data_IF_318848414575
#
_entry.id   IF_318848414575
#
_cell.length_a   1.000
_cell.length_b   1.000
_cell.length_c   1.000
_cell.angle_alpha   90.00
_cell.angle_beta   90.00
_cell.angle_gamma   90.00
#
_symmetry.space_group_name_H-M   'P 1'
#
loop_
_entity.id
_entity.type
_entity.pdbx_description
1 polymer ?
#
# COMPACT_ATOMS: atom_id res chain seq x y z
N UNK A 1 -32.06 -30.28 17.54
CA UNK A 1 -31.13 -30.41 16.09
C UNK A 1 -30.65 -29.46 15.53
N UNK A 2 -29.48 -28.87 15.75
CA UNK A 2 -28.34 -28.36 15.10
C UNK A 2 -27.35 -27.34 16.51
N UNK A 3 -26.30 -28.56 16.48
CA UNK A 3 -24.90 -28.00 17.42
C UNK A 3 -24.33 -27.01 16.26
N UNK A 4 -23.36 -25.87 16.18
CA UNK A 4 -22.26 -25.35 16.63
C UNK A 4 -22.01 -24.09 17.66
N UNK A 5 -20.72 -25.22 18.35
CA UNK A 5 -19.85 -24.98 19.19
C UNK A 5 -18.55 -24.46 18.48
N UNK A 6 -18.29 -23.45 19.21
CA UNK A 6 -16.60 -23.29 19.11
C UNK A 6 -15.51 -23.38 18.29
N UNK A 7 -15.33 -21.57 17.96
CA UNK A 7 -14.13 -20.92 17.56
C UNK A 7 -13.45 -20.36 18.18
N UNK A 8 -12.36 -20.99 19.06
CA UNK A 8 -11.57 -20.74 20.43
C UNK A 8 -10.20 -21.34 20.13
N UNK A 9 -9.05 -20.09 19.43
CA UNK A 9 -7.48 -19.90 19.75
C UNK A 9 -6.55 -21.11 19.35
N UNK A 10 -6.03 -20.82 18.51
CA UNK A 10 -4.79 -21.26 17.95
C UNK A 10 -3.28 -19.94 18.13
N UNK A 11 -3.38 -19.89 19.52
CA UNK A 11 -2.01 -19.10 19.82
C UNK A 11 -1.57 -20.09 21.01
N UNK A 12 -0.10 -20.12 20.98
CA UNK A 12 0.54 -20.53 22.12
C UNK A 12 1.04 -22.69 22.60
N UNK A 13 2.05 -22.72 20.97
CA UNK A 13 3.00 -23.69 22.13
C UNK A 13 4.15 -23.87 21.51
N UNK A 14 4.72 -23.09 22.26
CA UNK A 14 6.43 -23.34 22.54
C UNK A 14 6.92 -22.53 23.98
N UNK A 15 7.00 -23.57 25.11
CA UNK A 15 7.75 -23.40 26.18
C UNK A 15 8.02 -24.47 26.87
N UNK A 16 9.39 -25.03 26.32
CA UNK A 16 10.60 -26.35 26.50
C UNK A 16 10.91 -26.14 28.19
N UNK A 17 10.62 -26.88 29.09
CA UNK A 17 11.62 -27.11 30.47
C UNK A 17 12.41 -28.25 30.34
N UNK A 18 13.57 -27.64 30.67
CA UNK A 18 14.50 -28.43 30.92
C UNK A 18 14.87 -28.95 32.17
N UNK A 19 15.63 -30.25 31.76
CA UNK A 19 15.83 -30.97 33.01
C UNK A 19 16.02 -31.45 34.62
N UNK A 20 16.04 -32.70 34.62
CA UNK A 20 16.38 -33.60 35.17
C UNK A 20 16.37 -35.32 34.61
N UNK A 21 18.12 -36.13 34.75
CA UNK A 21 18.20 -37.22 34.26
C UNK A 21 18.32 -38.80 34.84
N UNK A 22 18.17 -39.66 33.89
CA UNK A 22 19.41 -40.29 34.62
C UNK A 22 19.01 -41.78 33.54
N UNK A 23 19.90 -42.16 33.13
CA UNK A 23 20.54 -43.18 32.14
C UNK A 23 19.41 -44.52 31.15
N UNK A 24 19.97 -44.49 29.54
CA UNK A 24 19.11 -44.86 28.73
C UNK A 24 18.46 -46.45 29.36
N UNK A 25 17.62 -47.29 28.54
CA UNK A 25 18.11 -47.81 27.61
C UNK A 25 17.53 -47.29 26.34
N UNK A 26 18.52 -48.57 25.15
CA UNK A 26 18.75 -47.79 23.46
C UNK A 26 17.01 -48.56 23.22
N UNK A 27 15.78 -47.28 23.15
CA UNK A 27 14.82 -46.91 22.46
C UNK A 27 15.30 -46.73 20.97
N UNK A 28 14.31 -47.82 19.97
CA UNK A 28 14.47 -47.25 18.74
C UNK A 28 13.58 -46.08 18.33
N UNK A 29 14.25 -45.25 18.00
CA UNK A 29 13.73 -43.30 17.31
C UNK A 29 12.22 -43.72 17.36
N UNK A 30 11.49 -43.35 17.94
CA UNK A 30 10.43 -43.36 17.47
C UNK A 30 10.21 -42.83 15.82
N UNK A 31 9.86 -43.31 14.89
CA UNK A 31 9.27 -42.99 13.78
C UNK A 31 8.50 -41.71 14.24
N UNK A 32 8.62 -40.78 13.93
CA UNK A 32 7.92 -39.11 13.94
C UNK A 32 6.62 -39.77 13.03
N UNK A 33 5.56 -39.68 13.62
CA UNK A 33 4.11 -39.64 12.93
C UNK A 33 4.73 -38.41 11.32
N UNK A 34 4.51 -39.36 10.40
CA UNK A 34 4.93 -38.65 9.13
C UNK A 34 3.72 -37.31 8.71
N UNK A 35 4.01 -36.10 8.68
CA UNK A 35 2.87 -35.27 8.82
C UNK A 35 1.95 -35.61 7.73
N UNK A 36 0.99 -35.17 7.65
CA UNK A 36 0.22 -34.99 6.52
C UNK A 36 0.81 -34.26 5.40
N UNK A 37 0.55 -34.88 4.47
CA UNK A 37 1.06 -33.98 3.10
C UNK A 37 0.49 -32.64 2.98
N UNK A 38 -0.67 -32.31 3.38
CA UNK A 38 -1.34 -31.14 3.45
C UNK A 38 -1.01 -30.73 4.72
N UNK A 39 -0.49 -31.31 5.86
CA UNK A 39 0.06 -30.53 7.31
C UNK A 39 2.12 -29.63 6.19
N UNK A 40 2.51 -30.50 5.56
CA UNK A 40 3.28 -29.91 4.98
C UNK A 40 3.84 -28.71 3.94
N UNK A 41 2.26 -29.29 3.38
CA UNK A 41 2.47 -27.88 2.36
C UNK A 41 1.74 -26.60 2.98
N UNK A 42 0.81 -26.91 3.91
CA UNK A 42 0.42 -25.82 4.54
C UNK A 42 1.97 -24.74 5.28
N UNK A 43 2.82 -25.63 6.01
CA UNK A 43 3.71 -25.43 6.73
C UNK A 43 4.50 -24.69 6.09
N UNK A 44 4.56 -25.09 4.27
CA UNK A 44 5.70 -24.60 3.38
C UNK A 44 5.16 -22.85 2.88
N UNK A 45 3.63 -23.01 2.62
CA UNK A 45 3.19 -21.85 2.19
C UNK A 45 3.42 -20.82 2.87
N UNK A 46 3.03 -21.47 4.26
CA UNK A 46 3.02 -19.96 5.23
C UNK A 46 4.28 -19.50 5.57
N UNK A 47 5.94 -20.10 5.33
CA UNK A 47 7.25 -19.83 5.13
C UNK A 47 7.38 -18.95 4.02
N UNK A 48 6.52 -19.62 2.68
CA UNK A 48 6.77 -18.95 1.40
C UNK A 48 6.07 -17.42 1.52
N UNK A 49 4.94 -17.69 2.40
CA UNK A 49 4.22 -15.95 2.53
C UNK A 49 4.60 -15.16 3.41
N UNK A 50 6.36 -15.61 4.30
CA UNK A 50 6.53 -14.57 4.85
C UNK A 50 7.86 -14.39 4.01
N UNK A 51 8.58 -15.13 3.20
CA UNK A 51 9.62 -14.77 2.40
C UNK A 51 9.46 -13.75 1.31
N UNK A 52 8.01 -13.97 1.02
CA UNK A 52 7.32 -13.09 -0.05
C UNK A 52 7.30 -11.54 0.39
N UNK A 53 6.59 -11.52 1.99
CA UNK A 53 6.39 -10.69 2.73
C UNK A 53 7.64 -9.36 2.85
N UNK A 54 8.86 -10.50 3.05
CA UNK A 54 9.86 -9.78 3.70
C UNK A 54 10.97 -9.46 2.39
N UNK A 55 11.07 -9.93 0.81
CA UNK A 55 11.58 -9.76 0.08
C UNK A 55 10.83 -9.11 -0.91
N UNK A 56 9.36 -8.94 -0.72
CA UNK A 56 8.82 -8.02 -2.10
C UNK A 56 7.67 -6.62 -1.74
N UNK A 57 7.56 -6.85 -0.38
CA UNK A 57 6.13 -6.33 0.49
C UNK A 57 6.77 -5.08 1.16
N UNK A 58 8.43 -4.85 1.25
CA UNK A 58 9.08 -4.25 2.46
C UNK A 58 8.49 -4.94 4.14
N UNK A 59 8.53 -5.88 4.16
CA UNK A 59 8.05 -6.39 5.76
C UNK A 59 9.01 -6.46 6.62
N UNK A 60 10.06 -5.92 6.59
CA UNK A 60 11.03 -6.33 7.64
C UNK A 60 11.50 -4.25 8.39
N UNK A 61 10.66 -4.53 9.48
CA UNK A 61 9.98 -3.15 9.97
C UNK A 61 11.83 -1.99 10.26
N UNK A 62 11.91 -1.23 10.25
CA UNK A 62 12.88 0.11 10.30
C UNK A 62 13.63 -0.03 11.72
N UNK A 63 14.59 -0.14 12.01
CA UNK A 63 15.37 -0.08 13.62
C UNK A 63 15.88 1.53 13.98
N UNK A 64 15.95 2.49 13.04
CA UNK A 64 16.48 3.76 13.02
C UNK A 64 16.57 4.95 11.16
N UNK A 65 17.49 5.59 11.48
CA UNK A 65 17.62 6.38 10.00
C UNK A 65 18.32 5.71 8.93
N UNK A 66 17.70 6.51 8.42
CA UNK A 66 18.52 6.00 6.50
C UNK A 66 20.44 6.50 6.50
N UNK A 67 20.92 5.18 6.07
CA UNK A 67 22.82 5.50 6.23
C UNK A 67 22.82 6.77 4.76
N UNK A 68 23.90 7.18 4.57
CA UNK A 68 24.32 8.04 3.88
C UNK A 68 24.01 6.83 2.36
N UNK A 69 24.73 5.79 2.62
CA UNK A 69 24.60 4.60 1.24
C UNK A 69 23.23 3.74 1.02
N UNK A 70 22.07 4.50 1.79
CA UNK A 70 20.64 4.08 1.30
C UNK A 70 20.85 2.69 2.09
N UNK A 71 21.09 2.36 3.16
CA UNK A 71 20.34 1.81 4.01
C UNK A 71 19.86 1.97 5.27
N UNK A 72 18.66 1.02 5.05
CA UNK A 72 18.04 1.23 6.86
C UNK A 72 18.32 0.02 7.65
N UNK A 73 18.84 0.35 9.04
CA UNK A 73 19.03 -0.87 10.07
C UNK A 73 17.38 -1.43 10.22
N UNK A 74 17.26 -2.91 10.39
CA UNK A 74 16.00 -3.47 10.66
C UNK A 74 16.10 -3.78 12.53
N UNK A 75 14.76 -3.19 12.61
CA UNK A 75 14.52 -3.79 13.77
C UNK A 75 14.49 -4.71 14.50
N UNK A 76 15.03 -5.19 15.29
CA UNK A 76 15.21 -6.69 16.13
C UNK A 76 14.21 -7.59 16.40
N UNK A 77 13.50 -6.26 16.63
CA UNK A 77 11.47 -7.17 16.91
C UNK A 77 10.82 -7.56 16.11
N UNK A 78 11.18 -7.19 14.75
CA UNK A 78 10.83 -7.98 13.48
C UNK A 78 10.39 -9.57 13.37
N UNK A 79 11.82 -9.93 14.21
CA UNK A 79 12.06 -11.56 14.75
C UNK A 79 13.17 -11.86 13.27
N UNK A 80 13.55 -11.23 12.39
CA UNK A 80 14.61 -11.63 11.47
C UNK A 80 16.23 -10.31 11.61
N UNK A 81 16.69 -10.57 12.97
CA UNK A 81 17.75 -9.24 13.32
C UNK A 81 19.26 -9.48 12.57
N UNK A 82 19.35 -11.21 11.51
CA UNK A 82 20.46 -10.35 10.92
C UNK A 82 20.63 -11.78 9.46
N UNK A 83 21.71 -11.57 8.99
CA UNK A 83 21.56 -12.65 7.78
C UNK A 83 21.13 -13.76 8.21
N UNK A 84 22.06 -14.56 9.15
CA UNK A 84 21.34 -15.95 9.26
C UNK A 84 20.36 -16.31 10.11
N UNK A 85 19.32 -15.54 10.44
CA UNK A 85 18.18 -15.61 10.72
C UNK A 85 17.22 -15.48 9.09
N UNK A 86 17.89 -14.72 8.59
CA UNK A 86 16.91 -14.84 7.20
C UNK A 86 17.60 -16.08 6.44
N UNK A 87 18.60 -16.60 6.21
CA UNK A 87 19.15 -17.54 5.67
C UNK A 87 18.51 -18.79 6.08
N UNK A 88 18.24 -19.39 7.52
CA UNK A 88 17.68 -20.19 8.17
C UNK A 88 16.19 -20.08 7.57
N UNK A 89 15.71 -19.04 7.48
CA UNK A 89 14.27 -19.03 6.97
C UNK A 89 14.13 -20.06 5.70
N UNK A 90 15.06 -19.30 4.70
CA UNK A 90 15.08 -19.32 3.23
C UNK A 90 15.58 -21.04 3.07
N UNK A 91 16.76 -21.20 4.34
CA UNK A 91 16.70 -23.32 3.83
C UNK A 91 16.07 -24.12 4.64
N UNK A 92 14.92 -23.41 5.29
CA UNK A 92 13.54 -24.07 5.64
C UNK A 92 12.50 -24.32 4.41
N UNK A 93 12.43 -23.03 3.88
CA UNK A 93 11.34 -23.19 2.52
C UNK A 93 11.87 -23.59 1.11
N UNK A 94 13.11 -23.58 1.12
CA UNK A 94 13.70 -23.44 -0.22
C UNK A 94 15.06 -24.61 -0.20
N UNK A 95 15.28 -25.20 -1.45
CA UNK A 95 16.37 -25.73 -2.05
C UNK A 95 17.57 -24.69 -1.83
N UNK A 96 18.74 -25.15 -1.81
CA UNK A 96 19.83 -24.40 -1.64
C UNK A 96 19.98 -23.74 -3.08
N UNK A 97 20.01 -23.79 -4.31
CA UNK A 97 20.09 -23.26 -5.03
C UNK A 97 19.48 -21.94 -5.43
N UNK A 98 18.17 -21.91 -4.97
CA UNK A 98 16.88 -20.69 -4.46
C UNK A 98 17.49 -19.91 -3.17
N UNK A 99 17.59 -20.78 -1.97
CA UNK A 99 18.53 -19.97 -1.22
C UNK A 99 19.60 -19.12 -1.19
N UNK A 100 20.82 -19.46 -2.53
CA UNK A 100 21.36 -18.40 -2.85
C UNK A 100 21.09 -17.53 -3.79
N UNK A 101 20.10 -17.76 -4.48
CA UNK A 101 19.64 -16.83 -5.29
C UNK A 101 18.84 -15.64 -4.72
N UNK A 102 18.33 -16.06 -3.27
CA UNK A 102 17.19 -15.04 -3.47
C UNK A 102 18.39 -14.10 -1.78
N UNK A 103 19.52 -14.67 -1.32
CA UNK A 103 20.85 -14.48 -0.26
C UNK A 103 21.51 -13.46 -1.19
N UNK A 104 21.93 -13.50 -2.67
CA UNK A 104 22.35 -12.77 -3.27
C UNK A 104 21.64 -11.97 -4.09
N UNK A 105 20.18 -11.53 -3.94
CA UNK A 105 19.36 -10.89 -4.51
C UNK A 105 20.15 -8.93 -4.20
N UNK A 106 19.86 -8.57 -5.32
CA UNK A 106 20.38 -6.79 -5.47
C UNK A 106 18.93 -5.89 -5.81
N UNK A 107 19.49 -4.78 -5.34
CA UNK A 107 18.16 -3.87 -5.44
C UNK A 107 18.19 -3.34 -6.67
N UNK A 108 17.75 -1.97 -7.06
CA UNK A 108 17.22 -1.60 -8.25
C UNK A 108 18.75 -1.26 -8.83
N UNK A 109 19.93 -0.79 -8.07
CA UNK A 109 21.29 0.08 -8.13
C UNK A 109 22.43 -1.36 -8.45
N UNK A 110 21.55 -2.37 -8.06
CA UNK A 110 22.76 -3.66 -8.19
C UNK A 110 23.31 -3.72 -7.10
N UNK A 111 23.16 -3.27 -6.08
CA UNK A 111 23.75 -3.12 -4.32
C UNK A 111 22.91 -4.53 -3.85
N UNK A 112 23.82 -5.20 -3.15
CA UNK A 112 23.15 -6.27 -2.23
C UNK A 112 22.19 -5.93 -1.15
N UNK A 113 20.53 -6.68 -1.16
CA UNK A 113 19.54 -6.56 -0.79
C UNK A 113 19.75 -6.49 0.62
N UNK A 114 20.29 -7.26 1.43
CA UNK A 114 20.80 -7.23 2.69
C UNK A 114 22.05 -7.36 3.07
N UNK A 115 22.23 -6.86 4.64
CA UNK A 115 23.84 -6.49 4.61
C UNK A 115 23.84 -6.56 5.59
N UNK A 116 25.15 -7.35 6.80
CA UNK A 116 24.99 -6.98 8.07
C UNK A 116 26.20 -5.99 8.44
N UNK A 117 25.81 -5.27 9.52
CA UNK A 117 26.95 -4.32 9.69
C UNK A 117 26.57 -4.44 11.34
N UNK A 118 27.79 -5.34 12.34
CA UNK A 118 28.41 -4.78 13.59
C UNK A 118 27.19 -6.08 14.28
N UNK A 119 26.88 -6.83 13.49
CA UNK A 119 25.42 -7.90 13.76
C UNK A 119 23.77 -7.32 14.04
N UNK A 120 24.26 -6.19 13.17
CA UNK A 120 22.88 -5.62 12.49
C UNK A 120 22.24 -5.74 11.85
N UNK A 121 21.36 -6.38 10.96
CA UNK A 121 20.82 -6.51 9.77
C UNK A 121 20.55 -5.29 9.00
N UNK A 122 20.72 -4.98 8.02
CA UNK A 122 20.36 -3.62 6.91
C UNK A 122 19.47 -3.64 5.56
N UNK A 123 18.47 -3.58 5.63
CA UNK A 123 17.90 -3.39 4.14
C UNK A 123 17.93 -1.90 3.70
N UNK A 124 18.09 -2.40 1.95
CA UNK A 124 18.08 -1.22 1.01
C UNK A 124 17.18 -0.85 1.10
N UNK A 125 17.38 0.67 0.93
CA UNK A 125 15.77 1.76 0.89
C UNK A 125 15.37 1.78 -0.56
N UNK A 126 16.16 1.24 -1.07
CA UNK A 126 15.45 0.92 -2.51
C UNK A 126 15.10 -0.65 -3.13
N UNK A 127 14.46 -1.24 -2.10
CA UNK A 127 14.19 -2.62 -2.64
C UNK A 127 13.45 -3.21 -4.30
N UNK A 128 13.34 -4.36 -4.45
CA UNK A 128 12.40 -4.80 -5.94
C UNK A 128 11.18 -5.41 -4.96
N UNK A 129 10.36 -4.35 -5.10
CA UNK A 129 9.01 -5.06 -5.12
C UNK A 129 8.59 -5.64 -5.75
N UNK A 130 7.56 -6.66 -5.26
CA UNK A 130 6.37 -7.25 -6.31
C UNK A 130 5.63 -5.70 -6.18
N UNK A 131 4.51 -6.04 -7.24
CA UNK A 131 3.87 -4.47 -8.07
C UNK A 131 2.56 -5.04 -7.10
N UNK A 132 2.08 -6.36 -6.46
CA UNK A 132 0.73 -6.36 -5.90
C UNK A 132 1.19 -7.57 -4.27
N UNK A 133 0.26 -7.07 -3.39
CA UNK A 133 0.50 -8.15 -2.34
C UNK A 133 -0.97 -9.42 -3.04
N UNK A 134 -0.11 -10.45 -2.42
CA UNK A 134 -0.55 -12.01 -2.31
C UNK A 134 -0.76 -12.34 -1.15
N UNK A 135 -1.66 -12.91 -1.31
CA UNK A 135 -2.24 -14.13 -0.45
C UNK A 135 -2.56 -15.40 -0.63
N UNK A 136 -1.78 -16.27 0.07
CA UNK A 136 -2.49 -18.32 0.06
C UNK A 136 -4.14 -18.09 0.44
N UNK A 137 -4.69 -18.42 -0.26
CA UNK A 137 -5.82 -19.05 -0.03
C UNK A 137 -5.66 -20.42 0.66
N UNK A 138 -5.26 -20.71 1.82
CA UNK A 138 -4.68 -22.75 2.45
C UNK A 138 -5.79 -23.53 2.00
N UNK A 139 -7.22 -23.24 2.20
CA UNK A 139 -7.92 -24.18 2.12
C UNK A 139 -8.15 -24.31 0.71
N UNK A 140 -7.37 -24.12 -0.44
CA UNK A 140 -7.79 -23.99 -1.99
C UNK A 140 -6.55 -25.33 -2.29
N UNK A 141 -5.64 -25.57 -1.39
CA UNK A 141 -4.78 -26.48 -2.00
C UNK A 141 -5.26 -28.05 -2.37
N UNK A 142 -4.47 -28.20 -3.71
CA UNK A 142 -5.17 -29.62 -3.89
C UNK A 142 -3.81 -30.07 -4.50
N UNK A 143 -3.78 -31.33 -4.32
CA UNK A 143 -2.44 -32.11 -4.33
C UNK A 143 -3.31 -32.90 -5.76
N UNK A 144 -1.92 -32.76 -6.95
CA UNK A 144 -2.41 -33.28 -8.37
C UNK A 144 -1.29 -34.57 -8.37
N UNK A 145 -0.40 -34.57 -7.86
CA UNK A 145 0.92 -35.82 -7.73
C UNK A 145 1.70 -35.90 -6.73
N UNK A 146 1.78 -37.23 -5.68
CA UNK A 146 2.66 -37.43 -4.99
C UNK A 146 3.39 -38.43 -4.77
N UNK A 147 4.47 -38.17 -4.99
CA UNK A 147 5.81 -39.46 -4.85
C UNK A 147 6.41 -39.23 -3.58
N UNK A 148 7.63 -40.18 -3.11
CA UNK A 148 8.67 -39.83 -2.23
C UNK A 148 9.18 -38.74 -2.47
N UNK A 149 9.74 -37.85 -3.86
CA UNK A 149 10.79 -37.08 -3.71
C UNK A 149 10.44 -35.53 -4.39
N UNK A 150 8.51 -35.75 -4.96
CA UNK A 150 7.96 -34.82 -5.45
C UNK A 150 6.43 -35.16 -5.22
N UNK A 151 6.30 -33.41 -4.73
CA UNK A 151 4.64 -33.21 -4.51
C UNK A 151 4.15 -31.85 -5.84
N UNK A 152 3.19 -32.09 -6.50
CA UNK A 152 3.07 -31.43 -7.25
C UNK A 152 1.77 -30.77 -6.92
N UNK A 153 1.03 -29.47 -6.84
CA UNK A 153 -0.13 -29.19 -6.31
C UNK A 153 -0.71 -28.16 -6.85
N UNK A 154 -1.79 -27.79 -6.82
CA UNK A 154 -2.63 -26.19 -7.01
C UNK A 154 -3.02 -25.52 -5.89
N UNK A 155 -2.56 -24.54 -5.65
CA UNK A 155 -3.09 -23.41 -4.72
C UNK A 155 -3.82 -22.19 -5.20
N UNK A 156 -5.31 -21.46 -4.78
CA UNK A 156 -5.07 -20.13 -4.74
C UNK A 156 -4.41 -19.10 -4.57
N UNK A 157 -4.02 -18.54 -5.15
CA UNK A 157 -3.18 -16.89 -4.33
C UNK A 157 -4.72 -16.14 -4.56
N UNK A 158 -4.88 -14.98 -3.87
CA UNK A 158 -5.11 -14.39 -4.35
C UNK A 158 -4.62 -12.34 -3.78
N UNK A 159 -5.08 -11.81 -4.83
CA UNK A 159 -4.16 -10.42 -4.70
C UNK A 159 -5.18 -9.69 -3.53
N UNK A 160 -4.21 -9.50 -2.48
CA UNK A 160 -5.19 -8.60 -1.31
C UNK A 160 -5.47 -7.03 -2.39
N UNK A 161 -4.65 -5.94 -2.57
CA UNK A 161 -5.40 -5.29 -2.98
C UNK A 161 -6.28 -5.16 -4.15
N UNK A 162 -5.91 -5.77 -5.57
CA UNK A 162 -7.12 -6.27 -6.17
C UNK A 162 -8.48 -7.10 -6.04
N UNK A 163 -8.13 -8.24 -5.15
CA UNK A 163 -9.03 -8.91 -4.82
C UNK A 163 -8.98 -10.03 -6.14
N UNK A 164 -8.36 -10.09 -7.00
CA UNK A 164 -7.82 -11.11 -7.95
C UNK A 164 -7.53 -12.25 -7.65
N UNK A 165 -8.04 -13.56 -8.12
CA UNK A 165 -7.71 -14.85 -7.75
C UNK A 165 -7.26 -15.76 -8.68
N UNK A 166 -5.83 -16.14 -8.62
CA UNK A 166 -5.16 -16.81 -9.46
C UNK A 166 -4.92 -17.77 -9.27
N UNK A 167 -4.95 -19.33 -10.27
CA UNK A 167 -4.67 -20.52 -9.65
C UNK A 167 -3.12 -21.03 -9.58
N UNK A 168 -1.82 -21.19 -8.41
CA UNK A 168 -0.60 -21.36 -9.17
C UNK A 168 -0.82 -23.05 -9.14
N UNK A 169 0.03 -23.48 -10.08
CA UNK A 169 0.66 -24.98 -10.20
C UNK A 169 2.37 -24.66 -9.38
N UNK A 170 2.08 -25.50 -8.48
CA UNK A 170 3.26 -25.37 -7.34
C UNK A 170 4.02 -26.99 -7.25
N UNK A 171 5.77 -27.13 -6.67
CA UNK A 171 6.27 -27.71 -6.75
C UNK A 171 6.65 -27.81 -5.43
N UNK A 172 6.75 -28.94 -4.44
CA UNK A 172 7.40 -29.10 -3.61
C UNK A 172 8.38 -30.40 -3.25
N UNK A 173 9.66 -30.57 -3.05
CA UNK A 173 10.75 -31.65 -3.63
C UNK A 173 11.50 -32.15 -2.19
N UNK A 174 11.25 -32.86 -2.15
CA UNK A 174 11.91 -33.74 -1.14
C UNK A 174 13.58 -33.83 -1.05
N UNK A 175 14.31 -33.19 0.00
CA UNK A 175 15.49 -33.19 -0.14
C UNK A 175 15.97 -33.97 1.58
N UNK A 176 17.17 -34.01 1.46
CA UNK A 176 18.02 -34.57 2.91
C UNK A 176 17.39 -33.87 3.72
N UNK A 177 17.24 -32.61 3.95
CA UNK A 177 16.76 -31.23 5.10
C UNK A 177 15.41 -31.45 5.39
N UNK A 178 14.20 -32.31 4.49
CA UNK A 178 13.35 -32.28 3.99
C UNK A 178 12.02 -31.51 2.91
N UNK A 179 10.93 -31.64 3.12
CA UNK A 179 10.43 -31.03 1.71
C UNK A 179 10.80 -29.33 1.68
N UNK A 180 10.64 -29.04 0.65
CA UNK A 180 11.25 -27.61 0.28
C UNK A 180 10.40 -27.17 -1.01
N UNK A 181 10.02 -25.74 -1.02
CA UNK A 181 9.35 -25.52 -2.51
C UNK A 181 9.95 -25.45 -3.74
N UNK A 182 9.82 -25.69 -4.72
CA UNK A 182 10.87 -25.31 -6.12
C UNK A 182 11.47 -23.88 -6.33
N UNK A 183 10.02 -23.12 -6.05
CA UNK A 183 10.13 -21.49 -6.77
C UNK A 183 9.40 -20.73 -5.62
N UNK A 184 9.64 -19.22 -5.42
CA UNK A 184 8.60 -18.19 -4.97
C UNK A 184 7.46 -17.99 -4.98
N UNK A 185 6.66 -17.84 -4.09
CA UNK A 185 4.89 -17.95 -4.92
C UNK A 185 4.64 -16.57 -5.71
N UNK A 186 5.50 -15.63 -4.80
CA UNK A 186 4.81 -14.61 -5.85
C UNK A 186 5.41 -13.99 -7.04
N UNK A 187 6.82 -14.64 -6.95
CA UNK A 187 6.81 -14.59 -8.61
C UNK A 187 6.51 -15.44 -9.05
N UNK A 188 6.08 -16.82 -9.08
CA UNK A 188 5.83 -17.10 -9.68
C UNK A 188 3.46 -16.66 -10.20
N UNK A 189 3.18 -16.35 -9.27
CA UNK A 189 1.97 -15.28 -9.46
C UNK A 189 2.24 -14.62 -10.50
N UNK A 190 3.10 -13.57 -10.19
CA UNK A 190 3.22 -12.84 -11.27
C UNK A 190 3.77 -12.73 -12.56
N UNK A 191 4.63 -14.34 -12.96
CA UNK A 191 5.04 -14.43 -14.11
C UNK A 191 3.62 -14.94 -14.70
N UNK A 192 2.34 -15.07 -14.28
CA UNK A 192 1.55 -15.29 -15.06
C UNK A 192 0.61 -14.32 -15.43
N UNK A 193 0.90 -13.45 -14.85
CA UNK A 193 0.21 -11.89 -15.04
C UNK A 193 0.92 -11.15 -16.57
N UNK A 194 0.15 -11.01 -17.75
CA UNK A 194 0.83 -10.14 -18.31
C UNK A 194 1.21 -8.95 -18.01
N UNK A 195 2.82 -8.99 -18.30
CA UNK A 195 3.87 -7.50 -18.12
C UNK A 195 2.91 -6.50 -18.51
N UNK A 196 2.56 -5.71 -17.91
CA UNK A 196 1.89 -4.28 -18.69
C UNK A 196 3.40 -3.63 -18.56
N UNK A 197 4.27 -4.07 -19.63
CA UNK A 197 5.26 -3.03 -20.08
C UNK A 197 5.03 -1.63 -19.37
N UNK A 198 5.93 -1.07 -19.13
CA UNK A 198 5.78 0.57 -18.84
C UNK A 198 6.00 0.95 -20.65
N UNK A 199 6.33 0.23 -21.82
CA UNK A 199 5.48 0.48 -23.20
C UNK A 199 4.89 0.75 -23.32
N UNK A 200 3.43 0.14 -22.58
CA UNK A 200 1.68 0.43 -22.63
C UNK A 200 1.95 1.79 -21.69
N UNK A 201 2.23 1.68 -20.24
CA UNK A 201 2.13 3.48 -19.94
C UNK A 201 2.58 4.54 -20.60
N UNK A 202 3.72 4.40 -21.52
CA UNK A 202 4.12 5.37 -22.29
C UNK A 202 3.35 5.48 -23.32
N UNK A 203 3.17 4.21 -23.94
CA UNK A 203 1.68 3.89 -24.99
C UNK A 203 0.28 4.86 -24.72
N UNK A 204 -0.08 4.58 -23.55
CA UNK A 204 -1.42 5.74 -23.15
C UNK A 204 -1.23 6.91 -22.84
N UNK A 205 0.21 7.70 -22.58
CA UNK A 205 0.65 8.90 -22.46
C UNK A 205 0.33 9.54 -23.91
N UNK A 206 1.26 8.84 -24.79
CA UNK A 206 1.35 9.41 -26.31
C UNK A 206 -0.16 9.13 -27.25
N UNK A 207 -0.78 7.98 -26.75
CA UNK A 207 -2.25 7.75 -27.32
C UNK A 207 -3.04 9.26 -26.82
N UNK A 208 -2.84 9.71 -25.53
CA UNK A 208 -3.96 10.87 -25.12
C UNK A 208 -3.23 12.24 -25.49
N UNK A 209 -2.20 12.31 -25.64
CA UNK A 209 -1.13 13.50 -26.24
C UNK A 209 -2.32 13.62 -27.77
N UNK A 210 -1.78 12.59 -28.52
CA UNK A 210 -1.90 12.69 -30.10
C UNK A 210 -3.67 12.56 -30.34
N UNK A 211 -4.72 11.86 -28.90
CA UNK A 211 -5.77 12.65 -28.92
C UNK A 211 -6.70 14.31 -28.57
N UNK A 212 -5.58 14.83 -28.11
CA UNK A 212 -6.25 16.01 -27.61
C UNK A 212 -5.43 17.02 -29.40
N UNK A 213 -4.98 16.92 -29.75
CA UNK A 213 -4.13 17.50 -30.92
C UNK A 213 -5.65 17.45 -32.23
N UNK A 214 -5.67 15.90 -32.30
CA UNK A 214 -7.15 15.28 -33.21
C UNK A 214 -8.28 15.65 -32.50
N UNK A 215 -8.12 16.24 -31.49
CA UNK A 215 -9.64 16.88 -30.79
C UNK A 215 -10.72 15.55 -31.04
N UNK A 216 -9.97 14.03 -29.91
CA UNK A 216 -10.93 12.71 -30.22
C UNK A 216 -11.55 12.56 -28.84
N UNK A 217 -12.27 12.97 -28.28
CA UNK A 217 -12.81 12.44 -26.85
C UNK A 217 -13.11 11.19 -26.65
N UNK A 218 -13.16 10.31 -27.71
CA UNK A 218 -13.11 9.27 -27.47
C UNK A 218 -12.43 8.24 -27.18
N UNK A 219 -11.32 8.79 -27.59
CA UNK A 219 -10.04 8.57 -27.01
C UNK A 219 -9.67 8.79 -26.39
N UNK A 220 -9.33 10.22 -25.70
CA UNK A 220 -9.16 10.76 -24.66
C UNK A 220 -9.72 10.23 -23.46
N UNK A 221 -11.28 9.70 -23.58
CA UNK A 221 -12.07 9.49 -22.40
C UNK A 221 -11.63 7.79 -22.14
N UNK A 222 -10.83 7.03 -23.54
CA UNK A 222 -10.59 5.33 -23.12
C UNK A 222 -9.24 5.61 -22.45
N UNK A 223 -8.09 6.71 -22.45
CA UNK A 223 -7.03 6.74 -22.23
C UNK A 223 -6.86 7.50 -20.22
N UNK A 224 -8.56 8.10 -20.34
CA UNK A 224 -8.80 8.32 -18.80
C UNK A 224 -9.73 7.29 -17.80
N UNK A 225 -9.82 6.07 -18.82
CA UNK A 225 -10.72 4.88 -18.15
C UNK A 225 -12.13 5.27 -17.75
N UNK A 226 -12.88 6.33 -18.70
CA UNK A 226 -13.56 6.91 -18.28
C UNK A 226 -15.00 6.55 -19.67
N UNK A 227 -16.49 6.61 -19.05
CA UNK A 227 -17.30 6.51 -20.43
C UNK A 227 -16.89 7.21 -21.77
N UNK A 228 -17.02 6.59 -22.99
CA UNK A 228 -16.88 7.63 -23.77
C UNK A 228 -17.52 8.99 -24.14
N UNK A 229 -18.81 9.35 -23.10
CA UNK A 229 -19.46 10.26 -23.48
C UNK A 229 -18.91 11.61 -22.69
N UNK A 230 -18.18 11.08 -21.68
CA UNK A 230 -17.48 12.02 -20.67
C UNK A 230 -17.10 13.17 -20.93
N UNK A 231 -16.23 13.23 -22.25
CA UNK A 231 -15.92 14.45 -22.31
C UNK A 231 -16.53 14.80 -24.23
N UNK A 232 -17.55 14.46 -24.05
CA UNK A 232 -18.10 14.78 -25.83
C UNK A 232 -17.98 16.37 -26.04
N UNK A 233 -18.54 17.34 -24.73
CA UNK A 233 -18.68 18.52 -24.59
C UNK A 233 -16.90 19.37 -25.07
N UNK A 234 -15.99 18.64 -25.31
CA UNK A 234 -14.72 19.00 -25.63
C UNK A 234 -14.90 18.83 -27.71
N UNK A 235 -15.52 18.30 -28.11
CA UNK A 235 -15.82 18.60 -29.57
C UNK A 235 -15.69 20.08 -30.01
N UNK A 236 -14.82 20.59 -30.97
CA UNK A 236 -14.36 21.73 -31.79
C UNK A 236 -13.56 22.70 -30.54
N UNK A 237 -12.95 21.90 -29.63
CA UNK A 237 -11.46 22.82 -29.44
C UNK A 237 -10.41 22.13 -29.64
N UNK A 238 -9.49 23.41 -30.26
CA UNK A 238 -8.35 23.32 -30.76
C UNK A 238 -6.76 23.77 -30.02
N UNK A 239 -6.47 22.36 -30.12
CA UNK A 239 -5.15 21.87 -29.62
C UNK A 239 -4.24 21.83 -30.65
N UNK A 240 -3.27 22.94 -31.18
CA UNK A 240 -2.25 22.56 -32.23
C UNK A 240 -1.04 21.55 -32.26
N UNK A 241 -0.77 21.27 -30.78
CA UNK A 241 0.11 20.73 -30.54
C UNK A 241 -0.10 20.27 -29.28
N UNK A 242 0.50 18.98 -28.69
CA UNK A 242 0.54 18.57 -27.75
C UNK A 242 1.63 17.24 -27.85
N UNK A 243 2.76 17.24 -26.78
CA UNK A 243 3.51 16.48 -26.88
C UNK A 243 4.59 16.22 -25.79
N UNK A 244 4.98 14.48 -25.11
CA UNK A 244 6.03 14.58 -24.05
C UNK A 244 6.76 15.33 -24.74
N UNK A 245 7.66 16.34 -23.53
CA UNK A 245 8.81 16.66 -23.90
C UNK A 245 9.72 15.90 -22.74
N UNK A 246 9.25 15.89 -21.60
CA UNK A 246 10.35 14.96 -20.75
C UNK A 246 9.41 14.24 -20.06
N UNK A 247 10.27 12.61 -19.76
CA UNK A 247 9.61 11.63 -18.56
C UNK A 247 10.60 12.10 -17.09
N UNK A 248 10.09 12.35 -16.57
CA UNK A 248 10.53 12.79 -15.17
C UNK A 248 10.68 11.52 -14.46
N UNK A 249 9.42 10.17 -14.47
CA UNK A 249 9.60 9.54 -13.65
C UNK A 249 8.84 7.88 -14.41
N UNK A 250 8.92 6.43 -14.72
CA UNK A 250 8.53 5.88 -15.30
C UNK A 250 9.01 4.43 -15.11
N UNK A 251 8.06 3.91 -14.72
CA UNK A 251 8.16 2.11 -14.22
C UNK A 251 6.97 1.41 -14.13
N UNK A 252 7.16 0.18 -13.95
CA UNK A 252 5.93 -0.69 -14.48
C UNK A 252 4.26 0.30 -14.06
N UNK A 253 3.20 0.36 -15.09
CA UNK A 253 2.60 0.38 -14.21
C UNK A 253 2.38 3.02 -14.11
N UNK A 254 3.24 2.69 -13.82
CA UNK A 254 3.10 4.30 -13.44
C UNK A 254 4.37 5.16 -14.59
N UNK A 255 3.81 6.67 -15.23
CA UNK A 255 4.39 7.15 -15.81
C UNK A 255 3.94 8.33 -15.44
N UNK A 256 5.07 9.94 -15.64
CA UNK A 256 4.63 11.02 -14.75
C UNK A 256 5.93 11.96 -16.27
N UNK A 257 4.95 12.22 -16.83
CA UNK A 257 5.66 13.14 -17.85
C UNK A 257 5.07 14.70 -17.64
N UNK A 258 6.13 15.83 -18.22
CA UNK A 258 5.81 16.93 -18.69
C UNK A 258 5.14 17.05 -20.66
N UNK A 259 4.19 17.10 -20.84
CA UNK A 259 3.31 17.65 -21.82
C UNK A 259 3.78 19.13 -21.97
N UNK A 260 4.61 19.58 -23.27
CA UNK A 260 4.09 20.65 -23.94
C UNK A 260 2.73 20.88 -24.65
N UNK A 261 2.06 21.48 -24.34
CA UNK A 261 0.69 22.08 -25.18
C UNK A 261 0.37 23.52 -25.58
N UNK A 262 0.18 23.19 -27.03
CA UNK A 262 -0.01 25.07 -27.83
C UNK A 262 -1.75 24.94 -27.73
N UNK A 263 -2.87 25.72 -27.14
CA UNK A 263 -4.10 25.59 -27.41
C UNK A 263 -4.55 26.97 -27.83
N UNK A 264 -5.06 26.81 -29.14
CA UNK A 264 -5.99 27.96 -29.71
C UNK A 264 -7.44 28.63 -28.98
N UNK A 265 -8.00 27.34 -28.53
CA UNK A 265 -9.28 27.21 -27.98
C UNK A 265 -9.80 25.93 -27.34
N UNK A 266 -9.72 25.90 -25.77
CA UNK A 266 -10.26 24.96 -25.14
C UNK A 266 -11.85 25.38 -24.41
N UNK A 267 -12.44 26.35 -24.65
CA UNK A 267 -13.41 26.94 -24.36
C UNK A 267 -13.76 26.78 -22.58
N UNK A 268 -12.31 27.26 -22.11
CA UNK A 268 -12.10 27.52 -20.62
C UNK A 268 -11.54 26.56 -19.70
N UNK A 269 -11.62 24.75 -20.58
CA UNK A 269 -10.88 23.94 -20.01
C UNK A 269 -9.22 23.82 -19.56
N UNK A 270 -8.85 24.41 -20.96
CA UNK A 270 -7.36 25.08 -21.10
C UNK A 270 -7.10 25.99 -20.97
N UNK A 271 -5.88 26.45 -20.74
CA UNK A 271 -5.83 28.04 -21.43
C UNK A 271 -5.05 28.12 -21.66
N UNK A 272 -5.54 29.43 -22.92
CA UNK A 272 -4.92 30.19 -24.28
C UNK A 272 -3.82 30.28 -24.50
N UNK A 273 -2.72 29.96 -25.19
CA UNK A 273 -1.30 29.81 -25.33
C UNK A 273 -0.73 28.72 -25.79
N UNK A 274 1.19 28.86 -24.74
CA UNK A 274 1.54 27.62 -24.82
C UNK A 274 1.96 27.56 -23.28
N UNK A 275 1.91 26.03 -22.10
CA UNK A 275 1.91 26.06 -21.46
C UNK A 275 2.31 24.90 -21.34
N UNK A 276 3.17 23.96 -20.48
CA UNK A 276 3.90 22.48 -19.95
C UNK A 276 2.72 22.65 -19.09
N UNK A 277 2.50 21.06 -19.05
CA UNK A 277 1.55 20.01 -17.93
C UNK A 277 2.06 18.91 -17.39
N UNK A 278 1.81 19.11 -16.45
CA UNK A 278 2.29 17.36 -15.55
C UNK A 278 0.99 16.04 -15.80
N UNK A 279 1.42 15.43 -16.92
CA UNK A 279 0.56 14.45 -17.21
C UNK A 279 1.14 12.76 -15.97
N UNK A 280 0.43 12.58 -15.51
CA UNK A 280 0.67 11.23 -14.71
C UNK A 280 -0.59 10.16 -15.38
N UNK A 281 0.18 8.81 -15.36
CA UNK A 281 -0.59 7.05 -16.14
C UNK A 281 0.03 6.99 -15.25
N UNK A 282 -1.54 6.17 -14.15
CA UNK A 282 -1.02 5.30 -13.18
C UNK A 282 -2.01 3.74 -13.43
N UNK A 283 -1.80 2.50 -13.47
CA UNK A 283 -2.69 1.54 -13.30
C UNK A 283 -3.46 1.62 -11.87
N UNK A 284 -4.47 1.99 -12.56
CA UNK A 284 -5.42 2.29 -10.76
C UNK A 284 -6.28 1.03 -10.82
N UNK A 285 -6.97 1.23 -9.15
CA UNK A 285 -7.61 -0.19 -9.08
C UNK A 285 -9.01 -0.53 -10.17
N UNK A 286 -9.44 -1.51 -10.51
CA UNK A 286 -10.51 -2.54 -11.45
C UNK A 286 -10.02 -1.94 -13.02
N UNK A 287 -9.04 -1.22 -13.21
CA UNK A 287 -8.38 -0.88 -14.47
C UNK A 287 -7.85 -1.74 -15.31
N UNK A 288 -8.12 -2.33 -16.09
CA UNK A 288 -6.99 -3.32 -16.92
C UNK A 288 -6.10 -2.71 -17.74
N UNK A 289 -6.10 -1.49 -17.56
CA UNK A 289 -5.08 -0.71 -18.27
C UNK A 289 -4.66 0.55 -17.65
N UNK A 290 -2.96 0.87 -17.38
CA UNK A 290 -2.67 2.15 -17.03
C UNK A 290 -3.81 3.47 -17.82
N UNK A 291 -4.43 4.13 -17.36
CA UNK A 291 -4.93 5.23 -17.03
C UNK A 291 -4.43 6.76 -16.57
N UNK A 292 -5.02 7.68 -17.63
CA UNK A 292 -4.41 9.40 -17.53
C UNK A 292 -5.47 9.10 -15.66
N UNK A 293 -4.45 9.55 -14.91
CA UNK A 293 -5.40 9.78 -13.51
C UNK A 293 -4.90 11.70 -13.11
N UNK A 294 -4.24 12.04 -13.81
CA UNK A 294 -3.84 13.38 -13.87
C UNK A 294 -3.18 14.52 -14.80
N UNK A 295 -3.76 15.52 -15.33
CA UNK A 295 -3.20 16.11 -16.08
C UNK A 295 -3.90 17.37 -15.80
N UNK A 296 -2.57 18.58 -15.32
CA UNK A 296 -2.89 19.71 -14.69
C UNK A 296 -1.62 20.71 -15.22
N UNK A 297 -1.75 22.10 -15.39
CA UNK A 297 -0.48 23.17 -15.76
C UNK A 297 0.87 22.92 -14.40
N UNK A 298 2.11 22.91 -14.66
CA UNK A 298 3.02 22.00 -14.10
C UNK A 298 3.17 23.69 -13.15
N UNK A 299 2.61 24.73 -13.08
CA UNK A 299 2.16 25.82 -11.80
C UNK A 299 1.80 25.20 -10.76
N UNK A 300 0.78 24.55 -10.83
CA UNK A 300 0.00 23.85 -10.06
C UNK A 300 -0.70 22.46 -10.03
N UNK A 301 0.52 22.01 -9.21
CA UNK A 301 0.80 20.03 -8.63
C UNK A 301 -0.21 19.97 -7.38
N UNK A 302 -0.84 19.13 -7.27
CA UNK A 302 -2.15 18.80 -6.16
C UNK A 302 -0.92 18.01 -5.17
N UNK A 303 -1.14 18.42 -4.23
CA UNK A 303 -0.08 17.96 -3.01
C UNK A 303 -0.37 16.12 -2.96
N UNK A 304 -1.14 15.70 -3.70
CA UNK A 304 -1.13 14.25 -3.54
C UNK A 304 -0.12 13.75 -4.61
N UNK A 305 0.11 14.24 -5.60
CA UNK A 305 0.69 13.83 -6.73
C UNK A 305 2.38 15.01 -6.90
N UNK A 306 2.74 15.69 -6.25
CA UNK A 306 3.70 16.46 -5.01
C UNK A 306 4.90 15.41 -5.22
N UNK A 307 6.15 15.52 -5.47
CA UNK A 307 7.15 15.01 -4.84
C UNK A 307 8.08 15.33 -3.76
N UNK A 308 7.18 16.40 -3.02
CA UNK A 308 7.82 17.12 -1.57
C UNK A 308 6.49 17.12 -0.88
N UNK A 309 5.94 15.42 0.11
CA UNK A 309 4.45 15.58 0.40
C UNK A 309 4.91 15.72 1.94
N UNK A 310 5.59 16.96 2.52
CA UNK A 310 5.80 17.14 4.06
C UNK A 310 5.11 18.40 4.67
N UNK A 311 3.91 18.55 3.80
CA UNK A 311 2.46 19.78 4.99
C UNK A 311 1.58 19.21 5.54
N UNK A 312 2.00 19.07 6.97
CA UNK A 312 1.19 18.55 8.01
C UNK A 312 -0.09 18.52 7.97
N UNK A 313 -0.71 19.94 7.41
CA UNK A 313 -1.85 20.03 7.24
C UNK A 313 -2.88 19.77 5.93
N UNK A 314 -2.08 19.56 5.14
CA UNK A 314 -2.49 18.55 3.77
C UNK A 314 -2.39 16.96 4.03
N UNK A 315 -1.59 16.44 4.68
CA UNK A 315 -1.50 15.05 5.11
C UNK A 315 -3.00 14.50 6.33
N UNK A 316 -3.10 15.67 7.47
CA UNK A 316 -4.10 15.73 8.01
C UNK A 316 -5.53 16.16 7.10
N UNK A 317 -6.04 16.62 6.37
CA UNK A 317 -6.79 16.76 5.54
C UNK A 317 -6.88 15.24 4.64
N UNK A 318 -5.94 14.67 4.36
CA UNK A 318 -6.06 13.83 3.54
C UNK A 318 -6.76 12.67 4.38
N UNK A 319 -5.91 12.29 5.87
CA UNK A 319 -6.62 11.22 6.84
C UNK A 319 -7.77 11.99 6.94
N UNK A 320 -8.19 13.08 7.50
CA UNK A 320 -9.32 13.22 7.72
C UNK A 320 -11.15 12.79 6.66
N UNK A 321 -10.22 13.13 5.32
CA UNK A 321 -11.24 12.97 4.22
C UNK A 321 -11.13 11.22 3.87
N UNK A 322 -10.16 10.20 4.39
CA UNK A 322 -10.40 8.63 3.74
C UNK A 322 -11.31 8.64 5.29
N UNK A 323 -11.01 8.96 6.47
CA UNK A 323 -11.66 8.22 7.69
C UNK A 323 -12.84 8.92 7.71
N UNK A 324 -13.40 10.24 7.98
CA UNK A 324 -14.73 10.46 8.13
C UNK A 324 -15.75 10.89 6.55
N UNK A 325 -15.12 11.11 5.53
CA UNK A 325 -15.77 11.50 4.20
C UNK A 325 -16.07 12.56 3.99
N UNK A 326 -16.98 12.73 3.04
CA UNK A 326 -17.09 14.50 3.13
C UNK A 326 -17.68 15.14 4.19
N UNK A 327 -17.72 14.68 5.32
CA UNK A 327 -18.33 15.33 6.58
C UNK A 327 -17.83 17.48 6.29
N UNK A 328 -19.07 18.26 6.43
CA UNK A 328 -18.89 19.25 6.99
C UNK A 328 -19.26 19.61 8.22
N UNK A 329 -18.46 20.81 8.80
CA UNK A 329 -18.84 21.39 9.85
C UNK A 329 -18.12 22.92 10.15
N UNK A 330 -18.88 24.03 10.83
CA UNK A 330 -18.42 25.05 10.94
C UNK A 330 -17.15 25.56 12.05
N UNK A 331 -17.27 24.42 13.17
CA UNK A 331 -16.97 24.04 13.84
C UNK A 331 -16.78 22.51 14.39
N UNK A 332 -15.65 22.36 15.18
CA UNK A 332 -15.20 20.90 15.68
C UNK A 332 -16.15 20.32 16.79
N UNK A 333 -17.35 21.36 17.70
CA UNK A 333 -17.75 21.28 18.42
C UNK A 333 -19.40 20.46 18.07
N UNK A 334 -19.64 20.42 16.72
CA UNK A 334 -20.45 19.86 15.71
C UNK A 334 -20.47 18.66 15.61
N UNK A 335 -19.28 18.30 15.46
CA UNK A 335 -18.95 16.71 15.35
C UNK A 335 -19.89 15.49 16.33
N UNK A 336 -20.11 14.80 15.81
CA UNK A 336 -20.74 14.08 16.63
C UNK A 336 -19.66 13.22 17.22
N UNK A 337 -19.37 12.35 18.85
CA UNK A 337 -18.88 11.96 19.32
C UNK A 337 -18.04 10.79 19.08
N UNK A 338 -19.00 10.05 18.27
CA UNK A 338 -18.19 8.92 17.58
C UNK A 338 -17.18 8.99 16.22
N UNK A 339 -17.66 10.07 15.49
CA UNK A 339 -16.71 10.84 14.61
C UNK A 339 -15.69 11.51 15.10
N UNK A 340 -15.67 11.94 16.50
CA UNK A 340 -14.79 12.36 17.25
C UNK A 340 -13.33 11.59 17.62
N UNK A 341 -14.47 10.71 18.37
CA UNK A 341 -13.58 9.24 18.75
C UNK A 341 -12.78 8.76 17.76
N UNK A 342 -13.25 8.59 16.74
CA UNK A 342 -12.82 7.66 15.67
C UNK A 342 -11.38 8.51 14.84
N UNK A 343 -11.78 9.88 14.83
CA UNK A 343 -10.70 10.62 14.10
C UNK A 343 -9.70 10.99 15.18
N UNK A 344 -10.05 10.90 16.06
CA UNK A 344 -8.73 10.85 17.72
C UNK A 344 -8.11 9.45 17.67
N UNK A 345 -8.65 8.56 17.67
CA UNK A 345 -8.17 7.21 16.94
C UNK A 345 -7.33 7.12 15.92
N UNK A 346 -7.62 7.21 14.79
CA UNK A 346 -6.96 7.53 13.55
C UNK A 346 -5.75 8.10 13.46
N UNK A 347 -5.46 9.79 14.08
CA UNK A 347 -4.76 9.85 14.82
C UNK A 347 -3.48 9.52 15.38
N UNK A 348 -3.67 8.97 16.67
CA UNK A 348 -3.20 8.02 17.42
C UNK A 348 -2.62 6.68 16.58
N UNK A 349 -3.31 5.96 15.96
CA UNK A 349 -2.50 4.89 15.07
C UNK A 349 -1.49 5.36 14.28
N UNK A 350 -1.82 6.37 13.73
CA UNK A 350 -1.02 7.04 12.48
C UNK A 350 0.18 7.98 13.33
N UNK A 351 0.47 8.33 14.54
CA UNK A 351 1.46 8.56 15.54
C UNK A 351 1.91 7.41 16.49
N UNK A 352 1.35 6.09 16.28
CA UNK A 352 1.97 4.83 17.05
C UNK A 352 1.83 3.78 16.49
N UNK A 353 2.48 3.61 15.27
CA UNK A 353 3.06 2.70 14.72
C UNK A 353 2.85 1.28 15.72
N UNK A 354 2.06 0.11 15.27
CA UNK A 354 1.85 -1.02 15.72
C UNK A 354 1.01 -1.06 17.38
N UNK A 355 0.65 0.25 17.70
CA UNK A 355 -0.38 0.38 19.13
C UNK A 355 -1.95 0.16 18.25
N UNK A 356 -2.35 -1.20 18.84
CA UNK A 356 -3.90 -1.35 18.65
C UNK A 356 -4.85 -0.90 19.58
N UNK A 357 -4.84 -0.69 20.79
CA UNK A 357 -5.65 0.01 21.65
C UNK A 357 -4.98 1.08 22.77
N UNK A 358 -5.67 2.00 22.62
CA UNK A 358 -5.50 3.14 23.66
C UNK A 358 -6.67 3.91 25.17
N UNK A 359 -6.20 4.18 25.68
CA UNK A 359 -6.91 4.36 26.52
C UNK A 359 -7.66 5.82 26.86
N UNK A 360 -8.35 6.00 27.72
CA UNK A 360 -9.97 7.09 27.57
C UNK A 360 -8.78 8.68 27.82
N UNK A 361 -8.18 8.40 28.33
CA UNK A 361 -7.47 9.53 28.47
C UNK A 361 -6.45 10.07 27.44
N UNK A 362 -5.82 8.89 26.46
CA UNK A 362 -4.84 9.57 25.32
C UNK A 362 -6.20 9.77 24.04
N UNK A 363 -7.34 9.08 24.09
CA UNK A 363 -8.47 9.58 23.13
C UNK A 363 -8.81 10.62 23.51
N UNK A 364 -8.78 11.44 24.87
CA UNK A 364 -9.16 12.60 24.82
C UNK A 364 -8.39 13.69 24.44
N UNK A 365 -6.95 13.10 24.84
CA UNK A 365 -5.82 14.56 24.86
C UNK A 365 -5.67 14.08 23.22
N UNK A 366 -6.14 13.26 22.49
CA UNK A 366 -6.36 13.57 21.09
C UNK A 366 -6.77 14.37 20.47
N UNK A 367 -8.21 14.22 20.96
CA UNK A 367 -9.59 14.99 20.59
C UNK A 367 -9.41 16.34 21.18
N UNK A 368 -8.60 16.70 22.17
CA UNK A 368 -8.00 17.98 22.35
C UNK A 368 -7.05 18.44 21.75
N UNK A 369 -6.36 18.00 21.27
CA UNK A 369 -4.82 18.12 20.73
C UNK A 369 -5.41 18.51 19.10
N UNK A 370 -6.21 17.43 18.82
CA UNK A 370 -6.43 17.53 17.06
C UNK A 370 -7.74 18.61 16.66
N UNK A 371 -8.85 18.26 17.77
CA UNK A 371 -10.03 18.87 18.12
C UNK A 371 -10.69 19.89 18.12
N UNK A 372 -9.75 20.15 19.63
CA UNK A 372 -9.71 21.28 20.54
C UNK A 372 -11.24 21.15 22.05
N UNK A 373 -10.97 19.69 21.59
CA UNK A 373 -12.05 19.46 22.70
C UNK A 373 -11.64 19.19 23.88
N UNK A 374 -11.76 19.97 24.85
CA UNK A 374 -11.19 19.62 26.48
C UNK A 374 -12.39 18.89 27.23
N UNK A 375 -11.48 17.78 27.62
CA UNK A 375 -13.16 17.54 29.00
C UNK A 375 -13.55 16.19 27.74
N UNK A 376 -13.50 16.11 26.58
CA UNK A 376 -13.92 15.33 25.57
C UNK A 376 -13.84 13.53 26.89
N UNK A 377 -15.17 12.69 26.40
CA UNK A 377 -15.24 11.48 26.98
C UNK A 377 -15.65 10.96 25.49
N UNK A 378 -15.03 9.17 24.89
CA UNK A 378 -14.63 8.73 24.18
C UNK A 378 -15.97 8.54 23.77
N UNK A 379 -16.41 7.84 22.76
CA UNK A 379 -17.79 7.24 22.70
C UNK A 379 -17.59 5.84 22.92
N UNK A 380 -18.11 5.18 24.02
CA UNK A 380 -17.98 3.93 24.40
C UNK A 380 -18.30 2.52 23.52
N UNK A 381 -18.99 2.94 22.27
CA UNK A 381 -18.93 2.21 20.92
C UNK A 381 -17.59 1.36 20.39
N UNK A 382 -16.68 2.47 20.85
CA UNK A 382 -15.11 2.22 19.90
C UNK A 382 -14.39 1.26 21.41
N UNK A 383 -14.98 0.85 22.81
CA UNK A 383 -14.49 0.68 24.15
C UNK A 383 -14.42 -1.09 23.61
N UNK A 384 -13.35 -1.81 23.74
CA UNK A 384 -12.50 -3.16 23.81
C UNK A 384 -11.86 -3.28 25.29
N UNK A 385 -11.51 -4.42 25.04
CA UNK A 385 -11.14 -4.65 26.29
C UNK A 385 -9.92 -4.24 27.02
N UNK A 386 -8.99 -3.83 25.85
CA UNK A 386 -7.50 -3.66 26.51
C UNK A 386 -7.94 -2.11 26.58
N UNK A 387 -8.95 -1.88 25.98
CA UNK A 387 -8.65 0.16 25.71
C UNK A 387 -9.86 0.40 24.78
N UNK A 388 -9.95 1.72 23.99
CA UNK A 388 -10.29 2.17 22.68
C UNK A 388 -9.64 1.39 21.61
N UNK A 389 -10.06 0.97 20.40
CA UNK A 389 -9.92 0.29 19.25
C UNK A 389 -10.39 0.87 18.51
N UNK A 390 -9.32 1.09 17.77
CA UNK A 390 -10.01 1.99 15.58
C UNK A 390 -10.46 0.56 15.28
N UNK A 391 -11.69 0.82 15.15
CA UNK A 391 -12.24 -0.74 14.14
C UNK A 391 -12.14 -0.19 12.79
N UNK A 392 -10.90 -1.55 12.62
CA UNK A 392 -10.46 -1.66 11.14
C UNK A 392 -12.13 -1.46 9.97
N UNK A 393 -12.12 -0.50 9.31
CA UNK A 393 -12.60 0.46 8.38
C UNK A 393 -11.79 0.67 7.10
N UNK A 394 -12.24 0.44 6.24
CA UNK A 394 -12.18 0.65 4.60
C UNK A 394 -12.03 2.09 4.79
N UNK A 395 -11.03 2.93 4.16
CA UNK A 395 -11.13 4.01 3.79
C UNK A 395 -12.14 4.48 3.11
N UNK A 396 -12.92 5.33 3.28
CA UNK A 396 -13.43 6.46 2.02
C UNK A 396 -12.93 6.16 0.56
N UNK A 397 -13.43 5.88 -0.02
CA UNK A 397 -12.63 5.85 -1.56
C UNK A 397 -13.49 7.09 -2.01
N UNK A 398 -12.63 8.39 -2.40
CA UNK A 398 -12.75 9.49 -3.06
C UNK A 398 -12.09 9.72 -4.11
N UNK A 399 -12.17 9.22 -5.02
CA UNK A 399 -11.70 8.78 -6.32
C UNK A 399 -11.64 10.33 -7.22
N UNK A 400 -10.31 10.53 -7.40
CA UNK A 400 -10.23 12.16 -8.14
C UNK A 400 -9.84 12.76 -7.28
N UNK A 401 -9.65 12.62 -5.87
CA UNK A 401 -9.73 13.89 -4.50
C UNK A 401 -8.10 14.41 -4.78
N UNK A 402 -8.35 15.30 -5.17
CA UNK A 402 -6.78 16.25 -5.36
C UNK A 402 -6.76 17.31 -3.84
N UNK A 403 -6.19 17.10 -3.21
CA UNK A 403 -5.35 18.21 -1.95
C UNK A 403 -4.83 18.92 -2.73
N UNK A 404 -4.73 20.93 -2.67
CA UNK A 404 -3.75 21.69 -3.13
C UNK A 404 -3.14 22.26 -1.53
N UNK A 405 -1.69 22.41 -2.24
CA UNK A 405 -0.83 22.98 -0.93
C UNK A 405 -1.47 24.02 0.12
N UNK A 406 -0.92 23.85 1.45
CA UNK A 406 -1.49 24.81 2.61
C UNK A 406 -1.11 26.37 1.97
N UNK A 407 -2.27 26.97 2.80
CA UNK A 407 -1.67 28.43 2.64
C UNK A 407 -2.14 29.38 3.95
N UNK A 408 -1.28 30.51 3.93
CA UNK A 408 -1.96 30.95 5.15
C UNK A 408 -2.62 32.32 5.04
N UNK A 409 -4.18 32.35 6.12
CA UNK A 409 -5.25 33.47 5.34
C UNK A 409 -4.85 34.93 6.21
N UNK A 410 -3.66 34.79 6.96
CA UNK A 410 -3.39 36.27 7.45
C UNK A 410 -4.28 35.93 8.84
N UNK A 411 -4.91 35.31 9.03
CA UNK A 411 -5.73 35.24 10.71
C UNK A 411 -4.60 34.65 11.66
N UNK A 412 -3.42 33.65 11.10
CA UNK A 412 -3.07 32.69 11.77
C UNK A 412 -3.53 31.05 11.45
N UNK A 413 -4.43 31.04 10.84
CA UNK A 413 -5.02 30.00 10.68
C UNK A 413 -4.04 29.34 9.52
N UNK A 414 -4.44 27.95 8.74
CA UNK A 414 -3.80 27.54 7.54
C UNK A 414 -4.75 27.13 7.17
N UNK A 415 -4.88 27.36 5.52
CA UNK A 415 -6.42 26.63 4.80
C UNK A 415 -5.64 25.73 3.60
N UNK A 416 -6.11 24.41 3.75
CA UNK A 416 -6.39 23.43 2.61
C UNK A 416 -7.15 23.40 1.95
N UNK A 417 -6.92 23.61 0.78
CA UNK A 417 -8.19 23.26 -0.24
C UNK A 417 -7.99 21.71 -0.48
N UNK A 418 -9.84 20.65 -0.51
CA UNK A 418 -9.49 19.84 -1.55
C UNK A 418 -11.03 19.86 -2.69
N UNK A 419 -10.56 19.30 -3.57
CA UNK A 419 -11.78 18.86 -4.34
C UNK A 419 -11.60 17.45 -4.69
N UNK A 420 -12.58 17.37 -5.30
CA UNK A 420 -13.57 16.01 -5.56
C UNK A 420 -13.99 16.20 -6.79
N UNK A 421 -13.10 15.29 -8.58
CA UNK A 421 -13.75 15.29 -9.47
C UNK A 421 -14.45 13.93 -9.73
N UNK A 422 -15.43 14.52 -10.77
CA UNK A 422 -16.36 13.53 -11.27
C UNK A 422 -15.49 12.60 -12.61
N UNK A 423 -14.26 12.92 -12.54
CA UNK A 423 -13.19 12.61 -14.07
C UNK A 423 -11.88 12.58 -13.90
N UNK A 424 -11.16 11.76 -13.77
CA UNK A 424 -9.49 11.30 -13.81
C UNK A 424 -8.95 12.85 -14.50
N UNK A 425 -9.42 13.44 -15.24
CA UNK A 425 -8.60 14.55 -16.14
C UNK A 425 -8.91 15.85 -15.34
N UNK A 426 -9.87 15.92 -13.98
CA UNK A 426 -10.17 16.69 -12.74
C UNK A 426 -10.79 18.54 -13.44
N UNK A 427 -11.66 18.04 -14.13
CA UNK A 427 -12.00 18.95 -15.25
C UNK A 427 -13.88 19.01 -14.92
N UNK A 428 -14.16 18.38 -14.19
CA UNK A 428 -15.78 18.30 -13.48
C UNK A 428 -15.73 18.20 -11.92
N UNK A 429 -15.51 19.31 -11.53
CA UNK A 429 -15.35 19.55 -10.05
C UNK A 429 -16.67 19.28 -9.68
N UNK A 430 -16.68 17.87 -8.81
CA UNK A 430 -17.77 17.63 -8.50
C UNK A 430 -18.38 18.23 -6.96
N UNK A 431 -17.25 18.28 -5.87
CA UNK A 431 -17.41 18.51 -4.63
C UNK A 431 -15.98 19.36 -4.21
N UNK A 432 -16.03 20.73 -3.36
CA UNK A 432 -15.08 21.35 -2.68
C UNK A 432 -15.25 21.52 -1.55
N UNK A 433 -13.90 21.80 -0.32
CA UNK A 433 -13.54 21.67 0.81
C UNK A 433 -12.73 22.50 1.07
N UNK A 434 -12.96 23.53 1.83
CA UNK A 434 -12.07 24.13 2.71
C UNK A 434 -11.82 24.41 4.12
N UNK A 435 -10.58 23.23 4.66
CA UNK A 435 -10.50 22.64 5.94
C UNK A 435 -9.54 23.84 6.39
N UNK A 436 -9.42 24.44 7.64
CA UNK A 436 -8.98 25.62 8.19
C UNK A 436 -8.30 25.01 9.56
N UNK A 437 -7.10 25.22 10.00
CA UNK A 437 -6.42 24.60 10.89
C UNK A 437 -5.91 25.76 11.96
N UNK A 438 -5.20 25.92 13.12
CA UNK A 438 -4.61 26.35 14.17
C UNK A 438 -3.13 25.56 14.16
N UNK A 439 -2.16 26.01 14.57
CA UNK A 439 -1.02 25.76 14.88
C UNK A 439 -0.86 25.60 16.04
N UNK A 440 -0.67 24.30 16.97
CA UNK A 440 -0.75 24.26 18.34
C UNK A 440 0.66 25.03 18.93
N UNK A 441 1.91 25.21 17.97
CA UNK A 441 3.00 25.84 18.74
C UNK A 441 3.74 24.48 19.05
N UNK A 442 3.54 22.84 18.88
CA UNK A 442 4.30 22.21 19.19
C UNK A 442 4.76 21.71 17.96
N UNK A 443 4.43 22.17 16.56
CA UNK A 443 4.17 21.51 15.20
C UNK A 443 3.29 20.98 15.21
N UNK A 444 2.26 20.54 16.06
CA UNK A 444 0.51 19.99 15.73
C UNK A 444 -0.06 20.81 15.19
N UNK A 445 -1.15 20.95 14.33
CA UNK A 445 -2.24 21.42 13.99
C UNK A 445 -3.63 20.88 14.59
N UNK A 446 -4.37 21.77 14.84
CA UNK A 446 -5.62 21.33 15.36
C UNK A 446 -6.72 21.71 14.63
N UNK A 447 -7.71 20.93 13.77
CA UNK A 447 -8.39 21.29 12.93
C UNK A 447 -9.57 21.86 13.32
N UNK A 448 -10.55 23.22 12.43
CA UNK A 448 -11.02 24.66 13.06
C UNK A 448 -12.51 23.83 12.50
N UNK A 449 -12.55 23.75 11.03
CA UNK A 449 -13.90 23.84 10.31
C UNK A 449 -13.56 23.55 9.31
N UNK A 450 -14.76 23.12 8.70
CA UNK A 450 -14.72 22.43 7.24
C UNK A 450 -16.18 22.92 6.85
N UNK A 451 -15.72 23.64 5.45
CA UNK A 451 -16.90 24.15 4.53
C UNK A 451 -17.24 23.54 3.14
#
# INVERSE_FOLDING_TARGET
>A
MKRTIGLIWLFAVLLVLVACGTSAPVQEQPETPADAPEEILQELLTRDYIVGYLWYCDGLPDGGELTEDEYLPVSPEGGYPTLESLQTLLERTYPDELVRTLMDAQDMQGRPRFVEREGILYKSSRPVFSRYYWDYDADSVVIENESSTEMVFTVEMQNLHTGERVPLSRTAVNTAAGWRLSEVGITAAEQGLEEQSSEETRAVAERFTAALVANDPQTIAACAGEAPETYQNWKGMTITEASITDTLEEYDGYGRYRVHMVTQNAFGVFAVGEEDYLLIVQQEQGQETPVVCYYEPEEKIAYNYSQERKDAACEMTMLFLQSQGGVRFSSTFWMDRAAVTDFALTMLYAENEGAMAFSAEEVAAAAQKYLGLIGFAPDESYRGEEGYLLAGRAAYSLPHLLVWPGYGDGSGRILVKAEIYSDHLNVQNCQGYLFAFYPNGDGTLRLASIT
#
